data_IF_571045327666
#
_entry.id   IF_571045327666
#
_cell.length_a   1.000
_cell.length_b   1.000
_cell.length_c   1.000
_cell.angle_alpha   90.00
_cell.angle_beta   90.00
_cell.angle_gamma   90.00
#
_symmetry.space_group_name_H-M   'P 1'
#
loop_
_entity.id
_entity.type
_entity.pdbx_description
1 polymer ?
#
# COMPACT_ATOMS: atom_id res chain seq x y z
N UNK A 1 4.54 7.37 -5.54
CA UNK A 1 3.62 6.62 -4.85
C UNK A 1 2.00 6.67 -5.13
N UNK A 2 1.33 5.24 -6.14
CA UNK A 2 -0.26 5.81 -6.47
C UNK A 2 -1.15 4.77 -6.12
N UNK A 3 -2.48 5.16 -5.79
CA UNK A 3 -2.95 4.74 -4.76
C UNK A 3 -3.62 4.16 -6.01
N UNK A 4 -3.69 2.26 -5.37
CA UNK A 4 -4.32 1.50 -6.45
C UNK A 4 -5.89 0.71 -6.05
N UNK A 5 -5.81 1.07 -5.13
CA UNK A 5 -7.45 1.35 -4.29
C UNK A 5 -7.58 1.50 -2.58
N UNK A 6 -8.65 2.05 -2.32
CA UNK A 6 -8.61 2.39 -1.27
C UNK A 6 -10.02 1.73 -0.18
N UNK A 7 -9.85 0.96 0.99
CA UNK A 7 -10.57 -0.06 1.42
C UNK A 7 -11.16 0.77 2.48
N UNK A 8 -10.40 2.04 3.38
CA UNK A 8 -11.34 2.72 4.06
C UNK A 8 -10.87 4.01 4.32
N UNK A 9 -11.59 4.98 5.44
CA UNK A 9 -10.78 6.05 5.06
C UNK A 9 -9.81 5.89 6.43
N UNK A 10 -9.51 4.77 6.67
CA UNK A 10 -8.37 4.44 7.23
C UNK A 10 -7.06 3.57 6.85
N UNK A 11 -7.34 2.95 5.65
CA UNK A 11 -6.32 2.12 5.13
C UNK A 11 -6.83 1.95 3.72
N UNK A 12 -5.26 2.00 2.50
CA UNK A 12 -5.57 1.89 1.50
C UNK A 12 -4.28 1.08 0.94
N UNK A 13 -4.11 0.73 -0.37
CA UNK A 13 -3.14 0.17 -1.18
C UNK A 13 -2.51 1.30 -2.20
N UNK A 14 -1.06 1.27 -2.02
CA UNK A 14 -0.71 2.23 -2.92
C UNK A 14 0.90 1.57 -3.32
N UNK A 15 0.80 1.43 -4.57
CA UNK A 15 1.99 1.42 -5.14
C UNK A 15 3.70 2.38 -5.32
N UNK A 16 4.37 1.92 -5.13
CA UNK A 16 6.09 2.66 -5.39
C UNK A 16 6.03 2.91 -6.64
N UNK A 17 7.12 3.51 -6.99
CA UNK A 17 7.35 3.58 -8.59
C UNK A 17 8.82 2.78 -9.06
N UNK A 18 8.98 1.98 -7.89
CA UNK A 18 9.44 0.80 -8.09
C UNK A 18 8.84 -0.34 -8.03
N UNK A 19 7.81 -0.07 -7.98
CA UNK A 19 6.54 -1.58 -8.53
C UNK A 19 6.55 -2.03 -7.34
N UNK A 20 6.84 -1.72 -6.39
CA UNK A 20 6.18 -2.25 -5.08
C UNK A 20 5.05 -1.89 -4.84
N UNK A 21 4.23 -2.71 -4.37
CA UNK A 21 2.59 -3.12 -3.65
C UNK A 21 2.65 -3.08 -1.92
N UNK A 22 2.23 -1.50 -1.52
CA UNK A 22 2.29 -1.21 -0.03
C UNK A 22 0.91 -1.21 0.26
N UNK A 23 0.63 -1.69 1.52
CA UNK A 23 -0.38 -1.31 2.46
C UNK A 23 -0.18 0.09 3.31
N UNK A 24 -1.21 1.07 3.15
CA UNK A 24 -0.89 1.90 3.99
C UNK A 24 -2.27 2.45 5.43
N UNK A 25 -2.14 2.41 6.92
CA UNK A 25 -2.37 2.48 7.31
C UNK A 25 -2.49 3.33 7.97
N UNK A 26 -3.64 4.59 8.26
CA UNK A 26 -3.19 6.02 8.86
C UNK A 26 -4.76 6.46 9.44
N UNK A 27 -4.78 7.44 10.26
CA UNK A 27 -6.17 7.86 10.45
C UNK A 27 -6.16 8.99 9.37
N UNK A 28 -7.66 9.10 8.74
CA UNK A 28 -7.99 9.38 7.56
C UNK A 28 -7.11 9.52 6.44
N UNK A 29 -6.03 8.43 6.02
CA UNK A 29 -5.24 8.47 5.27
C UNK A 29 -5.90 8.37 3.92
N UNK A 30 -7.24 7.19 3.84
CA UNK A 30 -8.31 7.18 2.68
C UNK A 30 -9.18 8.30 2.21
N UNK A 31 -9.42 8.75 3.42
CA UNK A 31 -10.38 10.08 3.54
C UNK A 31 -9.96 10.94 2.01
N UNK A 32 -11.26 11.14 0.95
CA UNK A 32 -11.16 12.21 0.05
C UNK A 32 -10.50 11.46 -0.93
N UNK A 33 -9.87 10.44 -0.88
CA UNK A 33 -9.07 9.62 -2.31
C UNK A 33 -9.84 8.43 -2.80
N UNK A 34 -9.33 8.53 -4.44
CA UNK A 34 -9.58 7.83 -4.80
C UNK A 34 -8.42 6.83 -5.97
N UNK A 35 -8.65 5.73 -6.24
CA UNK A 35 -7.49 4.94 -6.97
C UNK A 35 -7.28 6.10 -8.48
N UNK A 36 -5.69 5.96 -8.32
CA UNK A 36 -5.13 6.81 -8.99
C UNK A 36 -4.65 8.00 -8.39
N UNK A 37 -5.34 8.72 -7.32
CA UNK A 37 -4.31 9.31 -6.71
C UNK A 37 -3.20 9.20 -5.94
N UNK A 38 -2.40 10.58 -6.01
CA UNK A 38 -0.96 10.69 -5.36
C UNK A 38 -0.92 10.27 -3.44
N UNK A 39 -0.04 9.73 -2.73
CA UNK A 39 -0.64 9.91 -1.72
C UNK A 39 1.43 9.79 -1.03
N UNK A 40 1.67 10.22 0.62
CA UNK A 40 2.86 9.93 0.87
C UNK A 40 2.46 9.17 1.80
N UNK A 41 4.27 8.34 1.75
CA UNK A 41 4.10 7.28 3.20
C UNK A 41 4.34 7.92 4.32
N UNK A 42 4.61 8.81 4.22
CA UNK A 42 4.80 9.81 5.89
C UNK A 42 3.78 10.21 6.62
N UNK A 43 2.25 10.21 5.78
CA UNK A 43 0.69 10.16 6.24
C UNK A 43 0.38 9.17 6.97
N UNK A 44 0.94 7.63 6.55
CA UNK A 44 0.81 6.12 7.36
C UNK A 44 1.19 6.22 8.75
N UNK A 45 0.72 5.39 9.67
CA UNK A 45 1.09 5.59 10.96
C UNK A 45 1.95 4.15 10.90
N UNK A 46 1.34 2.87 10.06
CA UNK A 46 1.72 1.83 9.68
C UNK A 46 1.79 1.42 8.12
N UNK A 47 3.09 0.95 7.56
CA UNK A 47 3.50 0.80 6.53
C UNK A 47 3.15 -0.47 6.07
N UNK A 48 2.68 -1.59 5.37
CA UNK A 48 3.03 -3.29 5.55
C UNK A 48 3.65 -3.17 3.63
N UNK A 49 4.61 -3.29 3.35
CA UNK A 49 5.50 -3.59 2.45
C UNK A 49 5.24 -5.30 1.93
N UNK A 50 4.66 -5.43 0.67
CA UNK A 50 4.64 -6.61 0.18
C UNK A 50 5.70 -7.32 0.08
N UNK A 51 6.88 -7.24 0.56
CA UNK A 51 8.44 -8.28 -0.10
C UNK A 51 7.80 -9.68 -0.36
N UNK A 52 8.38 -9.33 -1.83
CA UNK A 52 7.98 -10.48 -2.23
C UNK A 52 8.70 -11.79 -1.65
N UNK A 53 7.67 -12.73 -1.07
CA UNK A 53 7.87 -14.38 -0.78
C UNK A 53 8.53 -14.59 -1.73
N UNK A 54 9.63 -15.05 -1.72
CA UNK A 54 10.29 -16.30 -2.22
C UNK A 54 9.75 -17.05 -1.78
N UNK A 55 9.14 -17.74 -3.07
CA UNK A 55 8.27 -19.02 -3.10
C UNK A 55 9.64 -19.94 -3.25
N UNK A 56 10.13 -20.52 -1.65
CA UNK A 56 10.97 -21.40 -1.38
C UNK A 56 10.22 -22.57 -1.82
N UNK A 57 10.66 -22.86 -2.79
CA UNK A 57 10.07 -24.75 -3.58
C UNK A 57 10.18 -25.24 -2.92
N UNK A 58 8.67 -25.89 -2.61
CA UNK A 58 8.54 -26.98 -2.31
C UNK A 58 9.71 -28.13 -2.97
N UNK A 59 10.64 -28.34 -2.32
CA UNK A 59 11.56 -29.61 -2.90
C UNK A 59 11.26 -30.73 -2.02
N UNK A 60 10.48 -31.62 -2.21
CA UNK A 60 10.47 -33.10 -2.29
C UNK A 60 10.32 -33.90 -1.05
#
# INVERSE_FOLDING_TARGET
MKILQVFSHNALVAKSDNDESMVLVGKGIGFNKKKGDRINESAASEVYVESKKQQLGETQ
#
